data_IF_844527036678
#
_entry.id   IF_844527036678
#
_cell.length_a   1.000
_cell.length_b   1.000
_cell.length_c   1.000
_cell.angle_alpha   90.00
_cell.angle_beta   90.00
_cell.angle_gamma   90.00
#
_symmetry.space_group_name_H-M   'P 1'
#
loop_
_entity.id
_entity.type
_entity.pdbx_description
1 polymer ?
#
# COMPACT_ATOMS: atom_id res chain seq x y z
N UNK A 1 22.23 -13.93 20.65
CA UNK A 1 21.33 -14.71 19.21
C UNK A 1 20.65 -13.75 18.26
N UNK A 2 21.53 -13.46 17.02
CA UNK A 2 21.59 -12.78 16.08
C UNK A 2 20.24 -13.64 15.46
N UNK A 3 19.03 -13.31 15.21
CA UNK A 3 18.21 -13.72 14.37
C UNK A 3 18.41 -13.64 12.90
N UNK A 4 18.51 -14.73 11.88
CA UNK A 4 18.97 -14.52 10.69
C UNK A 4 17.47 -14.45 10.28
N UNK A 5 17.52 -13.46 9.75
CA UNK A 5 16.73 -12.71 8.95
C UNK A 5 15.91 -13.00 7.87
N UNK A 6 17.03 -13.52 7.18
CA UNK A 6 17.24 -13.86 5.57
C UNK A 6 16.40 -15.64 5.62
N UNK A 7 16.54 -16.57 6.57
CA UNK A 7 16.07 -17.91 6.74
C UNK A 7 14.42 -18.06 7.14
N UNK A 8 14.19 -16.76 8.24
CA UNK A 8 12.93 -16.80 8.23
C UNK A 8 12.10 -15.90 8.08
N UNK A 9 12.71 -14.86 6.62
CA UNK A 9 12.42 -14.09 6.16
C UNK A 9 10.50 -13.85 5.90
N UNK A 10 10.15 -15.04 4.81
CA UNK A 10 9.10 -15.73 4.54
C UNK A 10 7.51 -15.95 5.81
N UNK A 11 8.24 -16.84 7.15
CA UNK A 11 7.15 -17.06 8.17
C UNK A 11 7.11 -15.54 8.62
N UNK A 12 8.28 -14.71 8.78
CA UNK A 12 8.51 -13.61 9.69
C UNK A 12 7.15 -12.45 9.11
N UNK A 13 7.62 -12.31 7.73
CA UNK A 13 6.65 -11.26 7.00
C UNK A 13 4.92 -12.15 6.91
N UNK A 14 5.28 -13.24 6.71
CA UNK A 14 3.57 -13.87 6.93
C UNK A 14 2.87 -13.75 8.25
N UNK A 15 3.45 -13.78 9.05
CA UNK A 15 3.28 -13.75 10.61
C UNK A 15 2.79 -12.22 10.89
N UNK A 16 3.61 -11.41 10.42
CA UNK A 16 3.42 -10.34 10.62
C UNK A 16 1.87 -9.72 10.08
N UNK A 17 2.09 -9.89 8.40
CA UNK A 17 0.56 -9.59 8.00
C UNK A 17 -0.64 -10.30 8.52
N UNK A 18 -0.87 -11.41 8.96
CA UNK A 18 -1.82 -11.94 9.51
C UNK A 18 -1.71 -11.53 10.97
N UNK A 19 -0.81 -11.07 11.63
CA UNK A 19 -1.02 -10.32 13.06
C UNK A 19 -1.68 -9.02 13.25
N UNK A 20 -0.89 -8.43 11.70
CA UNK A 20 -1.94 -7.36 11.55
C UNK A 20 -3.18 -6.97 10.87
N UNK A 21 -3.52 -7.79 10.18
CA UNK A 21 -5.09 -8.01 9.59
C UNK A 21 -5.80 -8.52 10.35
N UNK A 22 -5.57 -9.49 11.24
CA UNK A 22 -6.55 -9.75 12.41
C UNK A 22 -6.81 -9.02 13.44
N UNK A 23 -5.68 -7.82 14.35
CA UNK A 23 -5.66 -6.87 15.08
C UNK A 23 -6.85 -5.77 14.51
N UNK A 24 -5.99 -5.60 13.25
CA UNK A 24 -6.81 -4.40 12.39
C UNK A 24 -8.72 -4.67 12.04
N UNK A 25 -8.67 -6.03 11.97
CA UNK A 25 -10.21 -6.52 11.53
C UNK A 25 -10.95 -6.57 12.51
N UNK A 26 -10.37 -6.69 13.88
CA UNK A 26 -10.79 -6.96 15.12
C UNK A 26 -11.27 -5.31 15.64
N UNK A 27 -10.43 -4.60 15.51
CA UNK A 27 -10.14 -2.95 16.14
C UNK A 27 -11.29 -2.46 15.14
N UNK A 28 -11.42 -2.24 13.88
CA UNK A 28 -12.29 -1.54 12.88
C UNK A 28 -13.79 -2.44 12.84
N UNK A 29 -13.56 -3.95 13.56
CA UNK A 29 -14.71 -4.43 13.83
C UNK A 29 -15.69 -3.81 14.99
N UNK A 30 -14.56 -3.45 16.32
CA UNK A 30 -15.06 -2.87 17.66
C UNK A 30 -15.42 -1.48 17.45
N UNK A 31 -14.80 -0.79 16.98
CA UNK A 31 -14.60 1.04 16.41
C UNK A 31 -14.82 1.37 15.05
N UNK A 32 -16.03 0.59 14.48
CA UNK A 32 -15.80 1.20 12.67
C UNK A 32 -15.99 3.23 12.60
N UNK A 33 -15.30 3.32 11.57
CA UNK A 33 -15.28 4.99 11.28
C UNK A 33 -16.76 5.02 10.42
N UNK A 34 -16.99 4.27 9.81
CA UNK A 34 -18.51 4.17 8.91
C UNK A 34 -19.07 2.49 8.93
N UNK A 35 -20.49 3.27 9.18
CA UNK A 35 -21.06 2.21 8.35
C UNK A 35 -20.95 1.05 6.90
N UNK A 36 -20.71 0.14 7.04
CA UNK A 36 -20.10 -0.41 5.34
C UNK A 36 -21.89 -0.61 4.75
N UNK A 37 -21.36 0.10 3.63
CA UNK A 37 -22.97 0.18 2.49
C UNK A 37 -22.69 -1.20 1.71
N UNK A 38 -21.42 -2.00 1.53
CA UNK A 38 -21.82 -3.36 0.74
C UNK A 38 -21.25 -4.47 1.63
N UNK A 39 -21.63 -5.71 1.08
CA UNK A 39 -21.27 -6.95 2.01
C UNK A 39 -19.84 -7.28 1.97
N UNK A 40 -19.45 -6.93 3.04
CA UNK A 40 -17.98 -7.68 3.93
C UNK A 40 -17.57 -9.23 3.73
N UNK A 41 -18.42 -9.72 3.49
CA UNK A 41 -17.76 -11.05 2.72
C UNK A 41 -17.58 -11.09 1.43
N UNK A 42 -18.36 -10.07 0.53
CA UNK A 42 -18.00 -10.08 -1.22
C UNK A 42 -17.15 -9.27 -1.03
N UNK A 43 -16.47 -7.91 -0.39
CA UNK A 43 -15.14 -7.53 -0.84
C UNK A 43 -14.18 -8.38 -0.03
N UNK A 44 -14.44 -9.12 0.80
CA UNK A 44 -13.48 -10.26 1.73
C UNK A 44 -12.55 -11.42 0.68
N UNK A 45 -13.81 -11.69 0.35
CA UNK A 45 -13.78 -12.92 -1.02
C UNK A 45 -12.64 -12.60 -1.72
N UNK A 46 -12.94 -11.42 -2.16
CA UNK A 46 -12.56 -10.60 -3.55
C UNK A 46 -10.83 -10.29 -3.27
N UNK A 47 -11.05 -9.55 -2.39
CA UNK A 47 -9.99 -8.64 -1.79
C UNK A 47 -8.71 -9.82 -1.28
N UNK A 48 -9.13 -10.32 -0.42
CA UNK A 48 -8.27 -11.80 -0.34
C UNK A 48 -8.11 -12.56 -1.12
N UNK A 49 -9.03 -13.39 -2.35
CA UNK A 49 -8.95 -13.77 -3.65
C UNK A 49 -7.45 -13.22 -4.00
N UNK A 50 -7.58 -11.76 -4.33
CA UNK A 50 -6.52 -11.25 -4.82
C UNK A 50 -5.46 -11.36 -4.09
N UNK A 51 -4.75 -11.46 -3.21
CA UNK A 51 -3.85 -11.50 -2.46
C UNK A 51 -2.94 -12.79 -2.74
N UNK A 52 -4.21 -14.13 -2.82
CA UNK A 52 -3.56 -15.16 -3.36
C UNK A 52 -3.01 -15.47 -4.82
N UNK A 53 -4.37 -14.83 -5.74
CA UNK A 53 -3.85 -14.48 -6.98
C UNK A 53 -2.49 -13.64 -7.33
N UNK A 54 -2.40 -12.58 -6.54
CA UNK A 54 -1.13 -11.70 -7.22
C UNK A 54 0.03 -12.53 -6.88
N UNK A 55 -0.27 -13.09 -5.41
CA UNK A 55 1.43 -13.69 -5.06
C UNK A 55 1.42 -15.17 -6.27
N UNK A 56 0.73 -15.67 -6.65
CA UNK A 56 1.14 -17.30 -7.57
C UNK A 56 1.65 -16.08 -9.26
N UNK A 57 0.46 -14.91 -9.50
CA UNK A 57 1.32 -14.03 -10.90
C UNK A 57 2.41 -13.57 -10.42
N UNK A 58 2.52 -12.89 -9.35
CA UNK A 58 4.57 -12.74 -9.30
C UNK A 58 5.65 -13.52 -8.99
N UNK A 59 4.90 -14.60 -8.36
CA UNK A 59 6.08 -16.06 -8.72
C UNK A 59 6.39 -16.54 -10.00
N UNK A 60 5.19 -16.64 -10.53
CA UNK A 60 5.30 -16.70 -12.09
C UNK A 60 5.89 -15.86 -13.13
N UNK A 61 5.77 -15.12 -12.61
CA UNK A 61 6.03 -13.91 -13.81
C UNK A 61 7.41 -13.45 -13.85
N UNK A 62 7.90 -12.93 -12.30
CA UNK A 62 9.49 -13.02 -11.86
C UNK A 62 10.35 -13.52 -11.67
N UNK A 63 11.54 -13.55 -12.06
CA UNK A 63 12.46 -15.09 -11.71
C UNK A 63 13.01 -14.48 -10.21
N UNK A 64 12.67 -13.24 -9.72
CA UNK A 64 13.33 -13.14 -8.82
C UNK A 64 12.39 -11.82 -7.80
N UNK A 65 12.26 -11.73 -6.54
CA UNK A 65 12.21 -10.33 -5.76
C UNK A 65 12.52 -9.54 -5.49
N UNK A 66 12.19 -8.74 -4.49
CA UNK A 66 12.96 -7.71 -3.45
C UNK A 66 13.96 -8.28 -3.01
N UNK A 67 13.88 -9.31 -1.88
CA UNK A 67 14.78 -9.73 -1.32
C UNK A 67 15.71 -10.75 -2.05
N UNK A 68 15.58 -11.15 -2.78
CA UNK A 68 16.77 -12.21 -4.03
C UNK A 68 17.39 -10.72 -4.94
N UNK A 69 16.53 -9.64 -5.02
CA UNK A 69 17.64 -8.47 -5.80
C UNK A 69 18.19 -7.84 -4.63
N UNK A 70 18.20 -7.86 -3.05
CA UNK A 70 18.82 -7.35 -2.51
C UNK A 70 20.02 -8.11 -1.91
N UNK A 71 19.69 -9.42 -1.70
CA UNK A 71 20.79 -10.97 -2.27
C UNK A 71 21.87 -10.62 -2.64
N UNK A 72 21.72 -10.56 -3.96
CA UNK A 72 22.45 -10.27 -5.24
C UNK A 72 23.33 -9.19 -4.96
N UNK A 73 22.53 -8.05 -4.67
CA UNK A 73 23.14 -6.57 -4.88
C UNK A 73 24.41 -6.59 -3.71
N UNK A 74 23.82 -7.18 -2.61
CA UNK A 74 24.96 -7.21 -1.40
C UNK A 74 25.95 -8.22 -1.89
N UNK A 75 25.44 -9.56 -2.35
CA UNK A 75 26.68 -10.19 -2.76
C UNK A 75 27.81 -9.59 -3.81
N UNK A 76 27.17 -9.56 -4.44
CA UNK A 76 27.96 -8.73 -5.73
C UNK A 76 28.79 -7.12 -4.96
N UNK A 77 29.10 -6.50 -4.03
CA UNK A 77 28.65 -5.18 -3.57
C UNK A 77 28.77 -4.04 -4.46
N UNK A 78 27.40 -4.30 -4.91
CA UNK A 78 26.64 -4.08 -6.05
C UNK A 78 25.40 -2.76 -6.18
N UNK A 79 25.67 -1.49 -6.03
CA UNK A 79 24.51 -0.39 -5.73
C UNK A 79 25.15 0.67 -4.52
N UNK A 80 24.77 1.28 -4.18
CA UNK A 80 25.01 2.94 -3.83
C UNK A 80 25.72 2.48 -2.49
N UNK A 81 25.13 2.23 -1.70
CA UNK A 81 25.29 1.49 -0.09
C UNK A 81 26.24 0.76 -0.23
N UNK A 82 26.79 -0.10 -1.03
CA UNK A 82 27.71 -1.14 -1.59
C UNK A 82 29.12 -0.09 -1.19
N UNK A 83 29.26 1.11 -2.39
CA UNK A 83 30.33 1.85 -2.40
C UNK A 83 30.55 2.61 -1.08
N UNK A 84 29.26 3.04 -0.30
CA UNK A 84 29.92 4.34 0.10
C UNK A 84 30.03 3.35 1.92
N UNK A 85 30.83 4.06 2.76
CA UNK A 85 30.95 3.74 4.15
C UNK A 85 30.25 3.99 4.57
N UNK A 86 29.01 4.37 4.89
CA UNK A 86 28.02 4.49 5.70
C UNK A 86 27.65 3.60 6.81
N UNK A 87 27.63 4.16 8.01
CA UNK A 87 27.28 3.66 9.35
C UNK A 87 25.78 2.35 9.02
N UNK A 88 26.13 1.05 9.61
CA UNK A 88 24.98 0.14 8.56
C UNK A 88 22.94 0.70 9.49
N UNK A 89 23.32 1.42 10.55
CA UNK A 89 21.63 2.03 11.34
C UNK A 89 21.64 3.09 10.30
N UNK A 90 22.53 3.55 9.94
CA UNK A 90 22.22 5.36 9.05
C UNK A 90 21.69 4.36 7.57
N UNK A 91 22.22 3.43 7.02
CA UNK A 91 22.10 2.80 5.74
C UNK A 91 20.81 2.29 5.75
N UNK A 92 20.33 1.44 6.68
CA UNK A 92 19.29 0.93 7.36
C UNK A 92 17.79 2.11 7.17
N UNK A 93 18.14 2.89 7.84
CA UNK A 93 17.22 4.11 7.74
C UNK A 93 16.95 5.03 6.94
N UNK A 94 17.90 5.39 6.18
CA UNK A 94 17.91 6.06 4.51
C UNK A 94 17.11 5.00 3.57
N UNK A 95 17.44 3.83 3.75
CA UNK A 95 16.88 2.68 2.80
C UNK A 95 15.25 2.74 3.01
N UNK A 96 14.78 2.36 4.12
CA UNK A 96 13.15 2.08 4.63
C UNK A 96 12.79 3.91 3.99
N UNK A 97 13.48 5.03 4.74
CA UNK A 97 13.22 6.48 3.65
C UNK A 97 13.03 6.50 2.78
N UNK A 98 14.17 6.18 1.65
CA UNK A 98 14.15 6.00 0.17
C UNK A 98 12.95 4.90 -0.41
N UNK A 99 12.68 3.96 0.25
CA UNK A 99 11.83 3.34 -0.12
C UNK A 99 10.35 3.47 -0.43
N UNK A 100 10.18 4.41 0.74
CA UNK A 100 8.77 4.79 1.36
C UNK A 100 8.51 6.25 0.28
N UNK A 101 9.83 6.87 0.57
CA UNK A 101 9.69 8.27 -1.22
C UNK A 101 9.25 7.84 -2.32
N UNK A 102 10.08 6.19 -2.88
CA UNK A 102 9.81 5.65 -3.79
C UNK A 102 8.40 5.54 -4.03
N UNK A 103 7.62 5.13 -3.38
CA UNK A 103 6.39 4.81 -2.98
C UNK A 103 5.39 6.07 -3.41
N UNK A 104 5.33 6.62 -2.71
CA UNK A 104 4.79 8.20 -2.85
C UNK A 104 4.82 8.33 -4.34
N UNK A 105 5.95 8.66 -4.93
CA UNK A 105 6.16 9.07 -6.07
C UNK A 105 5.99 8.00 -7.13
N UNK A 106 5.42 6.30 -7.30
CA UNK A 106 5.16 5.54 -7.57
C UNK A 106 3.53 5.97 -7.81
N UNK A 107 3.29 5.95 -6.11
CA UNK A 107 1.43 6.17 -6.34
C UNK A 107 1.07 7.88 -6.62
N UNK A 108 1.58 8.50 -6.81
CA UNK A 108 1.10 10.14 -7.51
C UNK A 108 1.69 9.58 -9.15
N UNK A 109 2.21 8.94 -9.95
CA UNK A 109 2.36 8.37 -11.12
C UNK A 109 1.32 7.62 -11.27
N UNK A 110 0.95 6.73 -10.52
CA UNK A 110 -0.74 5.97 -11.00
C UNK A 110 -1.87 6.55 -10.89
N UNK A 111 -1.55 7.76 -10.13
CA UNK A 111 -2.87 8.90 -10.36
C UNK A 111 -2.87 9.78 -11.91
N UNK A 112 -1.63 9.85 -12.11
CA UNK A 112 -1.29 11.08 -13.02
C UNK A 112 -1.25 10.86 -14.19
N UNK A 113 -0.71 9.40 -14.62
CA UNK A 113 -0.49 8.86 -15.98
C UNK A 113 -1.97 7.65 -16.27
N UNK A 114 -2.67 8.63 -17.27
CA UNK A 114 -3.51 7.70 -17.37
C UNK A 114 -3.64 5.91 -17.88
N UNK A 115 -2.58 5.48 -18.71
CA UNK A 115 -2.16 4.02 -18.16
C UNK A 115 -2.17 3.56 -17.17
N UNK A 116 -1.41 3.89 -16.17
CA UNK A 116 -0.70 3.47 -14.95
C UNK A 116 -2.41 3.84 -13.97
N UNK A 117 -2.97 5.01 -13.94
CA UNK A 117 -4.23 5.25 -13.52
C UNK A 117 -5.47 4.22 -13.98
N UNK A 118 -5.29 3.53 -15.33
CA UNK A 118 -6.45 2.37 -15.77
C UNK A 118 -6.29 1.14 -14.80
N UNK A 119 -4.82 0.60 -13.88
CA UNK A 119 -4.58 -0.23 -13.35
C UNK A 119 -4.93 0.07 -12.14
N UNK A 120 -4.95 1.26 -11.86
CA UNK A 120 -4.77 1.94 -9.89
C UNK A 120 -6.48 2.33 -9.96
N UNK A 121 -6.99 2.21 -10.68
CA UNK A 121 -8.98 2.83 -10.54
C UNK A 121 -9.47 1.14 -9.99
N UNK A 122 -8.93 0.25 -10.14
CA UNK A 122 -9.86 -0.92 -9.58
C UNK A 122 -9.46 -0.80 -8.16
N UNK A 123 -8.39 -0.44 -7.30
CA UNK A 123 -7.70 -0.23 -6.53
C UNK A 123 -9.25 0.80 -5.81
N UNK A 124 -9.20 2.03 -6.71
CA UNK A 124 -9.92 3.06 -6.02
C UNK A 124 -11.41 2.67 -6.26
N UNK A 125 -11.49 1.61 -6.79
CA UNK A 125 -13.56 1.19 -7.46
C UNK A 125 -14.01 0.62 -6.29
N UNK A 126 -13.15 0.19 -5.06
CA UNK A 126 -14.16 -0.26 -3.71
C UNK A 126 -14.64 1.01 -2.80
N UNK A 127 -15.86 0.61 -2.71
CA UNK A 127 -17.06 1.85 -2.27
C UNK A 127 -17.13 1.81 -0.81
N UNK A 128 -16.35 1.02 0.07
CA UNK A 128 -16.67 1.08 1.60
C UNK A 128 -14.79 0.87 1.22
N UNK A 129 -14.04 1.31 2.58
CA UNK A 129 -12.62 1.21 3.25
C UNK A 129 -12.76 0.45 4.67
N UNK A 130 -12.25 -1.13 4.41
CA UNK A 130 -11.98 -1.90 4.94
C UNK A 130 -10.09 -2.44 5.20
N UNK A 131 -9.93 -2.97 5.86
CA UNK A 131 -8.45 -3.36 6.04
C UNK A 131 -7.86 -4.69 4.43
N UNK A 132 -8.87 -5.42 4.02
CA UNK A 132 -8.93 -5.69 2.83
C UNK A 132 -8.67 -5.08 1.75
N UNK A 133 -9.16 -3.88 1.74
CA UNK A 133 -8.90 -2.37 0.64
C UNK A 133 -7.49 -2.39 0.22
N UNK A 134 -6.61 -2.27 1.01
CA UNK A 134 -5.00 -2.15 0.99
C UNK A 134 -4.68 -3.10 0.15
N UNK A 135 -5.51 -3.92 0.15
CA UNK A 135 -4.75 -5.33 -0.79
C UNK A 135 -5.47 -5.49 -2.27
N UNK A 136 -5.99 -4.63 -2.79
CA UNK A 136 -7.01 -4.65 -3.61
C UNK A 136 -6.36 -3.89 -5.32
N UNK A 137 -5.42 -4.76 -5.63
CA UNK A 137 -4.48 -4.11 -6.59
C UNK A 137 -4.38 -5.27 -7.70
N UNK A 138 -4.44 -4.33 -8.55
CA UNK A 138 -4.48 -5.21 -9.94
C UNK A 138 -3.26 -5.50 -10.35
N UNK A 139 -3.18 -7.29 -10.80
CA UNK A 139 -2.08 -8.24 -11.20
C UNK A 139 -0.57 -7.42 -11.97
N UNK A 140 -0.77 -6.30 -12.88
CA UNK A 140 0.31 -5.68 -13.43
C UNK A 140 0.36 -4.70 -13.25
N UNK A 141 -0.21 -4.11 -12.07
CA UNK A 141 0.52 -3.09 -11.54
C UNK A 141 0.96 -3.65 -10.39
N UNK A 142 0.92 -4.47 -9.46
CA UNK A 142 1.62 -5.17 -8.95
C UNK A 142 3.13 -5.62 -9.04
N UNK A 143 3.16 -6.41 -10.52
CA UNK A 143 4.25 -6.33 -11.18
C UNK A 143 4.77 -5.41 -11.49
N UNK A 144 4.55 -4.21 -12.05
CA UNK A 144 5.05 -3.19 -12.23
C UNK A 144 5.94 -2.10 -11.24
N UNK A 145 5.06 -2.50 -9.90
CA UNK A 145 5.57 -1.70 -9.04
C UNK A 145 6.74 -2.39 -8.04
N UNK A 146 6.59 -4.54 -7.99
CA UNK A 146 7.30 -4.81 -7.91
C UNK A 146 9.31 -4.52 -8.80
N UNK A 147 9.00 -4.76 -10.16
CA UNK A 147 9.80 -3.97 -10.84
C UNK A 147 10.71 -2.27 -10.59
N UNK A 148 9.87 -1.49 -10.15
CA UNK A 148 10.09 -0.38 -9.83
C UNK A 148 11.16 -0.67 -8.59
N UNK A 149 10.65 -1.42 -7.73
CA UNK A 149 11.33 -1.92 -6.06
C UNK A 149 12.34 -2.26 -6.29
N UNK A 150 12.20 -3.28 -7.20
CA UNK A 150 13.97 -4.52 -7.76
C UNK A 150 14.91 -3.24 -7.97
N UNK A 151 14.04 -2.60 -9.16
CA UNK A 151 15.28 -1.31 -9.63
C UNK A 151 15.74 -0.27 -8.36
N UNK A 152 14.74 -0.37 -7.79
CA UNK A 152 15.58 0.71 -6.90
C UNK A 152 16.48 0.46 -5.56
N UNK A 153 16.15 -1.24 -5.26
CA UNK A 153 16.96 -2.09 -4.29
C UNK A 153 18.27 -2.24 -4.68
N UNK A 154 18.21 -2.63 -6.13
CA UNK A 154 19.82 -3.33 -7.24
C UNK A 154 20.68 -1.69 -6.96
N UNK A 155 19.54 -0.66 -7.13
CA UNK A 155 20.44 0.66 -8.05
C UNK A 155 21.19 1.51 -6.27
N UNK A 156 20.45 1.06 -5.52
CA UNK A 156 20.82 1.64 -4.37
C UNK A 156 21.73 0.44 -3.33
N UNK A 157 21.85 -0.79 -3.77
CA UNK A 157 22.36 -1.84 -3.21
C UNK A 157 22.37 -2.07 -1.46
N UNK A 158 20.21 -1.96 -1.10
CA UNK A 158 19.66 -1.74 -0.07
C UNK A 158 20.42 -3.36 0.79
N UNK A 159 20.86 -2.81 2.07
CA UNK A 159 20.71 -4.45 2.90
C UNK A 159 19.35 -5.29 3.12
N UNK A 160 19.82 -6.21 3.07
CA UNK A 160 18.46 -7.01 2.86
C UNK A 160 17.40 -7.66 4.28
N UNK A 161 17.94 -6.89 5.44
CA UNK A 161 17.60 -6.93 6.24
C UNK A 161 16.44 -5.63 6.76
N UNK A 162 16.51 -4.66 5.60
CA UNK A 162 16.14 -3.21 5.74
C UNK A 162 14.96 -3.46 4.25
N UNK A 163 15.37 -4.01 3.20
CA UNK A 163 14.08 -4.95 2.06
C UNK A 163 13.01 -5.49 3.46
N UNK A 164 13.49 -6.79 4.17
CA UNK A 164 12.31 -7.41 4.95
C UNK A 164 11.52 -6.57 5.64
N UNK A 165 11.75 -5.50 6.69
CA UNK A 165 11.74 -4.82 7.62
C UNK A 165 10.45 -3.69 6.44
N UNK A 166 11.53 -3.15 5.37
CA UNK A 166 10.45 -2.17 4.82
C UNK A 166 9.42 -3.25 4.11
N UNK A 167 9.11 -4.66 3.75
CA UNK A 167 8.22 -4.74 3.19
C UNK A 167 7.06 -5.02 4.21
N UNK A 168 7.47 -5.25 5.59
CA UNK A 168 6.22 -5.44 6.60
C UNK A 168 5.75 -4.24 7.34
N UNK A 169 6.61 -3.19 7.29
CA UNK A 169 6.25 -1.49 7.45
C UNK A 169 5.12 -1.73 6.05
N UNK A 170 5.19 -1.98 4.86
CA UNK A 170 4.48 -1.72 3.79
C UNK A 170 3.41 -2.17 3.64
N UNK A 171 3.11 -3.46 4.09
CA UNK A 171 2.21 -4.52 4.38
C UNK A 171 0.97 -3.68 5.32
N UNK A 172 1.91 -4.08 6.81
CA UNK A 172 0.94 -3.03 8.06
C UNK A 172 0.30 -1.84 7.66
N UNK A 173 1.23 -1.02 7.02
CA UNK A 173 0.63 0.62 6.45
C UNK A 173 -0.04 0.41 5.64
N UNK A 174 -0.40 -0.55 4.20
CA UNK A 174 -1.29 -0.75 3.78
C UNK A 174 -2.65 -1.17 4.37
N UNK A 175 -2.34 -1.96 5.15
CA UNK A 175 -4.06 -2.63 6.03
C UNK A 175 -4.11 -1.62 6.75
N UNK A 176 -3.73 -0.96 7.90
CA UNK A 176 -3.54 0.17 8.82
C UNK A 176 -4.59 1.47 7.35
N UNK A 177 -3.83 1.77 7.21
CA UNK A 177 -4.18 3.40 6.41
C UNK A 177 -5.69 3.27 5.34
N UNK A 178 -6.12 1.38 5.43
CA UNK A 178 -7.54 1.35 4.47
C UNK A 178 -8.14 0.50 5.79
N UNK A 179 -7.98 0.66 6.78
CA UNK A 179 -9.08 0.27 7.99
C UNK A 179 -9.86 0.93 7.90
N UNK A 180 -11.14 0.44 8.53
CA UNK A 180 -12.35 1.28 8.92
C UNK A 180 -12.26 1.50 9.84
N UNK A 181 -11.11 1.89 10.79
CA UNK A 181 -10.94 2.30 11.95
C UNK A 181 -11.20 3.54 12.06
N UNK A 182 -12.19 3.92 13.54
CA UNK A 182 -12.08 4.91 13.81
C UNK A 182 -11.15 5.50 14.76
N UNK A 183 -10.44 6.84 14.19
CA UNK A 183 -9.14 7.08 15.47
C UNK A 183 -10.32 8.30 15.90
N UNK A 184 -10.16 8.71 16.98
CA UNK A 184 -10.76 9.96 17.98
C UNK A 184 -9.62 11.13 16.78
N UNK A 185 -10.40 12.26 16.68
CA UNK A 185 -10.07 13.58 16.42
C UNK A 185 -8.51 14.03 16.99
N UNK A 186 -8.72 14.03 18.04
CA UNK A 186 -7.39 14.85 19.08
C UNK A 186 -6.31 13.77 18.68
N UNK A 187 -6.16 12.37 18.55
CA UNK A 187 -5.24 11.54 18.64
C UNK A 187 -4.90 11.21 16.71
N UNK A 188 -5.63 11.81 16.17
CA UNK A 188 -5.39 11.44 14.83
C UNK A 188 -4.94 12.92 13.90
N UNK A 189 -4.82 13.52 15.03
CA UNK A 189 -4.35 15.12 14.74
C UNK A 189 -2.98 15.41 14.86
N UNK A 190 -2.35 14.49 16.03
CA UNK A 190 -0.82 14.59 16.15
C UNK A 190 -0.46 13.63 15.13
N UNK A 191 -0.78 12.10 15.36
CA UNK A 191 -0.60 11.00 14.65
C UNK A 191 0.28 11.29 12.87
N UNK A 192 -1.17 11.69 12.20
CA UNK A 192 -1.08 12.25 10.87
C UNK A 192 -0.15 13.11 10.48
N UNK A 193 0.54 14.06 11.32
CA UNK A 193 1.73 14.53 11.19
C UNK A 193 2.89 13.41 10.39
N UNK A 194 3.22 12.50 11.26
CA UNK A 194 4.08 11.49 10.38
C UNK A 194 3.62 10.50 10.19
N UNK A 195 2.11 10.46 10.45
CA UNK A 195 2.15 8.28 9.66
C UNK A 195 1.02 8.76 9.03
N UNK A 196 0.76 8.03 8.22
CA UNK A 196 -0.79 8.22 7.23
C UNK A 196 -1.60 7.42 7.87
N UNK A 197 -2.74 8.00 8.32
CA UNK A 197 -3.99 7.75 9.21
C UNK A 197 -5.57 7.37 8.63
N UNK A 198 -6.11 6.33 8.73
CA UNK A 198 -7.15 5.95 8.20
C UNK A 198 -7.96 7.13 7.99
N UNK A 199 -8.16 7.99 8.65
CA UNK A 199 -9.15 9.42 7.92
C UNK A 199 -8.22 10.17 6.63
N UNK A 200 -6.87 10.45 6.73
CA UNK A 200 -6.32 10.98 5.81
C UNK A 200 -6.05 10.07 5.12
N UNK A 201 -6.02 9.24 4.98
CA UNK A 201 -6.09 7.97 3.70
C UNK A 201 -7.10 8.08 2.90
N UNK A 202 -8.36 7.83 3.53
CA UNK A 202 -9.81 7.64 3.22
C UNK A 202 -10.08 8.92 2.35
N UNK A 203 -9.31 10.21 2.37
CA UNK A 203 -10.22 11.06 1.60
C UNK A 203 -9.36 11.17 0.08
N UNK A 204 -8.08 10.44 0.08
CA UNK A 204 -7.76 9.68 -1.03
C UNK A 204 -8.80 9.18 -1.99
N UNK A 205 -9.89 8.15 -1.51
CA UNK A 205 -10.36 7.69 -1.94
C UNK A 205 -11.97 8.15 -2.35
N UNK A 206 -11.87 9.56 -1.99
CA UNK A 206 -13.23 10.24 -2.16
C UNK A 206 -13.11 10.01 -3.73
N UNK A 207 -15.22 9.97 -4.35
CA UNK A 207 -15.56 10.46 -5.55
C UNK A 207 -15.45 11.67 -6.07
N UNK A 208 -14.93 12.90 -4.97
CA UNK A 208 -14.61 14.05 -5.47
C UNK A 208 -12.97 13.83 -6.04
N UNK A 209 -12.93 14.31 -7.32
CA UNK A 209 -11.56 14.09 -8.39
C UNK A 209 -10.66 15.28 -7.40
N UNK A 210 -10.77 15.95 -6.65
CA UNK A 210 -10.32 17.53 -5.97
C UNK A 210 -9.88 17.07 -4.72
N UNK A 211 -10.21 15.72 -4.75
CA UNK A 211 -9.97 14.85 -3.06
C UNK A 211 -9.00 13.85 -3.44
N UNK A 212 -9.44 13.00 -4.70
CA UNK A 212 -8.74 12.00 -4.45
C UNK A 212 -7.10 12.10 -5.31
N UNK A 213 -7.02 13.11 -5.41
CA UNK A 213 -5.54 13.39 -5.94
C UNK A 213 -4.65 14.08 -5.25
N UNK A 214 -4.75 13.54 -3.39
CA UNK A 214 -4.41 14.11 -2.46
C UNK A 214 -3.94 12.87 -1.64
N UNK A 215 -3.15 12.99 -0.84
CA UNK A 215 -2.62 12.16 0.06
C UNK A 215 -2.05 10.81 -0.06
N UNK A 216 -1.25 10.74 -1.10
CA UNK A 216 -0.31 9.53 -1.95
C UNK A 216 0.54 9.22 -0.91
N UNK A 217 1.38 9.31 0.23
CA UNK A 217 1.83 8.95 1.08
C UNK A 217 1.47 7.54 1.88
N UNK A 218 2.76 6.93 1.77
CA UNK A 218 2.56 5.36 1.86
C UNK A 218 2.32 5.10 3.81
N UNK A 219 3.79 5.11 4.04
CA UNK A 219 3.81 4.99 5.50
C UNK A 219 3.46 6.66 6.56
N UNK A 220 4.65 7.58 5.84
CA UNK A 220 4.78 8.70 6.11
C UNK A 220 4.10 9.29 5.61
N UNK A 221 3.30 10.44 5.92
CA UNK A 221 2.33 11.88 5.67
C UNK A 221 3.13 12.88 5.26
N UNK A 222 4.79 12.80 5.60
CA UNK A 222 5.68 14.18 5.62
C UNK A 222 6.16 13.93 4.03
N UNK A 223 5.58 13.15 2.80
CA UNK A 223 5.91 13.41 1.65
C UNK A 223 4.56 14.21 0.98
N UNK A 224 3.18 14.38 1.74
CA UNK A 224 2.52 15.02 1.00
C UNK A 224 2.51 16.41 1.48
N UNK A 225 3.21 16.94 2.52
CA UNK A 225 3.46 18.10 2.75
C UNK A 225 4.39 18.32 1.83
N UNK A 226 5.65 18.02 1.42
CA UNK A 226 6.82 18.08 0.53
C UNK A 226 6.29 18.21 -0.99
N UNK A 227 5.08 17.24 -1.25
CA UNK A 227 4.78 16.98 -2.67
C UNK A 227 3.44 17.66 -3.00
N UNK A 228 2.81 18.80 -1.54
CA UNK A 228 1.33 19.60 -1.30
C UNK A 228 0.42 18.95 -1.80
N UNK A 229 0.43 18.05 -1.47
CA UNK A 229 -0.70 16.79 -1.46
C UNK A 229 -0.99 16.87 -0.55
N UNK A 230 -1.01 17.27 1.07
CA UNK A 230 -1.47 17.16 1.99
C UNK A 230 -2.92 17.72 2.54
N UNK A 231 -4.18 16.92 2.60
CA UNK A 231 -5.58 17.21 2.46
C UNK A 231 -6.30 16.43 3.75
N UNK A 232 -6.84 17.30 4.56
CA UNK A 232 -7.22 16.86 5.69
C UNK A 232 -9.18 16.92 5.69
N UNK A 233 -9.37 17.82 5.05
CA UNK A 233 -10.71 18.05 5.42
C UNK A 233 -11.67 18.01 4.07
N UNK A 234 -11.83 16.64 3.79
CA UNK A 234 -12.95 16.78 2.93
C UNK A 234 -14.15 17.13 2.77
N UNK A 235 -14.93 17.90 2.02
CA UNK A 235 -15.92 18.72 1.35
C UNK A 235 -17.31 18.14 1.80
N UNK A 236 -17.43 16.82 2.56
CA UNK A 236 -18.78 16.26 2.91
C UNK A 236 -18.54 15.92 4.10
N UNK A 237 -17.25 15.76 4.62
CA UNK A 237 -16.62 15.96 5.87
C UNK A 237 -16.26 14.42 5.70
N UNK A 238 -15.97 13.28 7.04
CA UNK A 238 -15.48 12.30 6.62
C UNK A 238 -16.66 11.21 7.13
N UNK A 239 -17.54 11.43 8.07
CA UNK A 239 -18.98 10.77 7.96
C UNK A 239 -19.22 10.31 6.80
N UNK A 240 -19.88 11.78 6.10
CA UNK A 240 -20.38 11.79 4.41
C UNK A 240 -20.28 11.15 3.63
N UNK A 241 -18.97 11.78 3.28
CA UNK A 241 -17.64 11.29 2.26
C UNK A 241 -18.44 10.35 1.37
N UNK A 242 -18.25 10.24 0.19
CA UNK A 242 -18.84 9.34 -0.67
C UNK A 242 -17.47 8.51 -1.02
N UNK A 243 -17.10 7.43 -1.03
CA UNK A 243 -15.76 6.27 -1.88
C UNK A 243 -16.47 5.93 -3.15
N UNK A 244 -15.51 5.65 -3.67
CA UNK A 244 -15.33 4.76 -4.74
C UNK A 244 -15.13 5.69 -6.43
N UNK A 245 -15.41 4.75 -7.62
CA UNK A 245 -15.30 5.79 -8.64
C UNK A 245 -16.64 5.33 -9.11
N UNK A 246 -17.63 6.10 -9.75
CA UNK A 246 -19.15 6.84 -10.12
C UNK A 246 -19.49 5.33 -10.88
N UNK A 247 -18.80 5.11 -11.60
CA UNK A 247 -18.85 3.93 -12.88
C UNK A 247 -18.63 2.67 -12.50
N UNK A 248 -18.32 2.33 -11.50
CA UNK A 248 -17.88 0.79 -10.93
C UNK A 248 -19.21 0.44 -9.92
N UNK A 249 -19.78 1.20 -9.78
CA UNK A 249 -20.77 1.00 -8.60
C UNK A 249 -22.10 0.06 -8.08
N UNK A 250 -22.02 -1.40 -9.21
CA UNK A 250 -22.61 -2.04 -8.74
C UNK A 250 -22.50 -3.28 -8.35
N UNK A 251 -23.03 -3.93 -7.21
CA UNK A 251 -22.69 -5.21 -6.77
C UNK A 251 -21.62 -5.89 -7.40
N UNK A 252 -21.92 -6.37 -9.07
CA UNK A 252 -21.62 -7.48 -9.36
C UNK A 252 -19.67 -6.67 -10.50
N UNK A 253 -19.57 -5.26 -9.77
CA UNK A 253 -18.32 -5.04 -10.30
C UNK A 253 -17.08 -5.04 -9.06
N UNK A 254 -17.59 -5.29 -8.13
CA UNK A 254 -16.74 -6.02 -6.81
C UNK A 254 -16.57 -7.59 -7.02
N UNK A 255 -17.11 -8.21 -7.92
CA UNK A 255 -16.23 -9.56 -8.03
C UNK A 255 -14.75 -9.66 -8.51
N UNK A 256 -14.27 -10.72 -8.00
CA UNK A 256 -12.74 -10.94 -8.79
C UNK A 256 -12.76 -10.70 -10.26
N UNK A 257 -14.05 -11.25 -10.98
CA UNK A 257 -13.53 -11.68 -12.14
C UNK A 257 -13.74 -10.11 -13.06
N UNK A 258 -14.70 -9.25 -12.58
CA UNK A 258 -15.35 -8.19 -12.83
C UNK A 258 -13.78 -7.11 -12.43
N UNK A 259 -13.62 -6.90 -11.20
CA UNK A 259 -12.37 -6.41 -10.89
C UNK A 259 -11.26 -6.16 -11.97
N UNK A 260 -10.64 -7.23 -12.08
CA UNK A 260 -9.52 -7.88 -13.57
C UNK A 260 -10.02 -7.13 -14.91
N UNK A 261 -10.85 -6.77 -15.16
CA UNK A 261 -11.35 -6.34 -16.25
C UNK A 261 -11.62 -4.97 -16.45
N UNK A 262 -11.69 -3.89 -14.79
CA UNK A 262 -11.90 -2.84 -15.24
C UNK A 262 -10.91 -1.85 -15.78
N UNK A 263 -9.45 -2.30 -15.53
CA UNK A 263 -8.47 -1.81 -16.23
C UNK A 263 -8.44 -1.12 -18.18
N UNK A 264 -9.38 -2.60 -18.16
CA UNK A 264 -9.38 -2.64 -19.68
C UNK A 264 -10.16 -1.73 -20.76
N UNK A 265 -11.81 -0.98 -19.53
CA UNK A 265 -13.20 -0.40 -20.41
C UNK A 265 -12.76 0.55 -20.33
N UNK A 266 -13.27 0.78 -21.31
CA UNK A 266 -13.30 2.54 -21.71
C UNK A 266 -14.54 3.32 -20.54
N UNK A 267 -14.55 3.66 -19.93
CA UNK A 267 -15.48 4.39 -19.11
C UNK A 267 -14.93 5.29 -18.34
#
# INVERSE_FOLDING_TARGET
MEINWIEYNEPLRLGCFIAAFIILALAEYKWPRKTLTQKKSTRWVSNIGLVFFNSLILRLALPLLAVDAALIANQEQWGLFNYLSTPPFLTGLLSILLLDWLIYWQHRAFHRIPLLWRLHRMHHSDQDIDVTTGTRFHPVEIIFSMLIKIAAIGLLGIPVEAVILFEIILNVSAMFNHSNLFIPKWLDRYVRVLLVTPDFHRVHHSVHISEMHNNYGFFLSIWDYFGKTYLVKPKDGHEEMKIGLGFFRKEKEQRLDKMLTQPFRNK
#
